data_IF_051909999434
#
_entry.id   IF_051909999434
#
_cell.length_a   1.000
_cell.length_b   1.000
_cell.length_c   1.000
_cell.angle_alpha   90.00
_cell.angle_beta   90.00
_cell.angle_gamma   90.00
#
_symmetry.space_group_name_H-M   'P 1'
#
loop_
_entity.id
_entity.type
_entity.pdbx_description
1 polymer ?
#
# COMPACT_ATOMS: atom_id res chain seq x y z
N UNK A 1 29.34 -51.59 42.68
CA UNK A 1 28.48 -51.50 42.01
C UNK A 1 27.02 -51.26 42.23
N UNK A 2 26.32 -51.44 43.31
CA UNK A 2 25.33 -50.85 44.11
C UNK A 2 25.17 -49.19 44.20
N UNK A 3 26.45 -48.11 44.88
CA UNK A 3 26.04 -47.31 44.87
C UNK A 3 26.04 -46.00 43.47
N UNK A 4 26.16 -46.65 42.49
CA UNK A 4 26.03 -45.90 41.01
C UNK A 4 24.51 -46.09 40.61
N UNK A 5 24.08 -47.27 41.00
CA UNK A 5 22.69 -47.76 40.33
C UNK A 5 21.83 -46.78 41.04
N UNK A 6 22.23 -46.26 43.03
CA UNK A 6 20.74 -44.97 43.50
C UNK A 6 21.43 -44.00 43.03
N UNK A 7 22.66 -43.38 42.81
CA UNK A 7 22.78 -41.73 41.87
C UNK A 7 22.02 -41.86 40.58
N UNK A 8 22.13 -43.07 40.02
CA UNK A 8 21.05 -42.35 38.85
C UNK A 8 19.65 -42.72 38.85
N UNK A 9 19.48 -43.23 39.79
CA UNK A 9 17.89 -43.31 40.06
C UNK A 9 17.28 -42.10 41.03
N UNK A 10 18.40 -41.29 41.47
CA UNK A 10 17.70 -39.77 41.65
C UNK A 10 18.11 -38.92 41.13
N UNK A 11 18.95 -38.82 40.10
CA UNK A 11 19.21 -37.99 39.13
C UNK A 11 18.00 -37.92 38.09
N UNK A 12 17.79 -39.08 37.57
CA UNK A 12 16.46 -38.51 36.29
C UNK A 12 15.52 -38.03 37.28
N UNK A 13 14.34 -38.19 38.37
CA UNK A 13 13.52 -37.56 38.72
C UNK A 13 13.74 -35.75 39.47
N UNK A 14 14.85 -35.79 39.56
CA UNK A 14 15.65 -34.19 39.58
C UNK A 14 15.88 -33.61 38.07
N UNK A 15 16.42 -33.78 37.19
CA UNK A 15 16.63 -33.69 36.28
C UNK A 15 15.10 -33.49 35.60
N UNK A 16 13.91 -34.18 36.01
CA UNK A 16 12.32 -34.09 35.30
C UNK A 16 12.05 -33.09 36.07
N UNK A 17 11.83 -32.89 36.88
CA UNK A 17 11.57 -31.67 37.84
C UNK A 17 12.13 -30.40 37.38
N UNK A 18 13.50 -30.32 37.43
CA UNK A 18 14.40 -28.92 36.51
C UNK A 18 13.73 -28.39 35.18
N UNK A 19 13.45 -29.67 34.53
CA UNK A 19 13.08 -29.58 33.43
C UNK A 19 11.53 -29.07 33.04
N UNK A 20 10.80 -29.58 34.15
CA UNK A 20 9.12 -29.11 34.18
C UNK A 20 9.54 -28.01 34.35
N UNK A 21 9.96 -27.53 35.73
CA UNK A 21 10.27 -26.00 35.95
C UNK A 21 10.42 -24.92 35.09
N UNK A 22 11.53 -25.16 34.14
CA UNK A 22 12.12 -24.41 33.09
C UNK A 22 10.97 -24.07 32.42
N UNK A 23 9.75 -25.18 31.66
CA UNK A 23 9.04 -26.01 30.84
C UNK A 23 7.86 -24.56 31.33
N UNK A 24 7.19 -25.06 32.66
CA UNK A 24 6.34 -24.52 33.29
C UNK A 24 6.51 -22.46 32.81
N UNK A 25 8.01 -22.26 33.70
CA UNK A 25 8.39 -21.08 33.89
C UNK A 25 8.43 -20.79 31.66
N UNK A 26 8.58 -21.11 30.85
CA UNK A 26 8.32 -20.79 29.67
C UNK A 26 7.68 -20.45 28.84
N UNK A 27 6.38 -21.49 29.90
CA UNK A 27 5.11 -21.23 29.11
C UNK A 27 4.42 -20.08 30.09
N UNK A 28 4.95 -20.20 31.12
CA UNK A 28 4.22 -18.40 31.96
C UNK A 28 4.89 -17.29 31.72
N UNK A 29 6.18 -17.18 30.83
CA UNK A 29 6.12 -15.81 30.32
C UNK A 29 6.09 -15.55 29.16
N UNK A 30 5.63 -16.75 28.20
CA UNK A 30 4.93 -16.59 26.74
C UNK A 30 3.59 -16.19 26.90
N UNK A 31 2.87 -16.37 27.99
CA UNK A 31 1.38 -15.89 28.41
C UNK A 31 1.33 -14.30 28.81
N UNK A 32 2.78 -13.91 29.49
CA UNK A 32 2.41 -12.40 30.00
C UNK A 32 2.94 -11.04 28.83
N UNK A 33 3.22 -11.86 27.67
CA UNK A 33 3.29 -11.23 26.36
C UNK A 33 2.88 -10.27 25.61
N UNK A 34 2.99 -8.67 25.59
CA UNK A 34 1.64 -8.57 24.48
C UNK A 34 1.16 -8.89 23.40
N UNK A 35 0.27 -8.59 22.94
CA UNK A 35 -0.13 -8.86 21.92
C UNK A 35 -0.36 -7.75 20.68
N UNK A 36 0.71 -7.40 19.36
CA UNK A 36 0.37 -6.20 18.62
C UNK A 36 -0.32 -6.29 17.05
N UNK A 37 -0.92 -5.48 17.00
CA UNK A 37 -0.92 -4.89 15.74
C UNK A 37 -0.21 -3.96 15.29
N UNK A 38 0.39 -4.66 13.48
CA UNK A 38 1.62 -4.71 12.77
C UNK A 38 1.70 -4.19 11.69
N UNK A 39 2.40 -3.07 11.04
CA UNK A 39 2.41 -2.50 9.90
C UNK A 39 3.91 -2.05 9.43
N UNK A 40 3.79 -1.73 8.39
CA UNK A 40 5.25 -1.23 8.06
C UNK A 40 5.11 -0.10 7.03
N UNK A 41 6.26 1.03 7.24
CA UNK A 41 6.56 2.12 6.16
C UNK A 41 7.65 1.85 5.50
N UNK A 42 8.31 1.98 4.43
CA UNK A 42 9.37 2.48 3.85
C UNK A 42 8.85 3.55 2.61
N UNK A 43 10.41 4.02 3.08
CA UNK A 43 10.64 5.67 2.32
C UNK A 43 9.14 6.33 2.72
N UNK A 44 8.69 7.33 1.72
CA UNK A 44 8.07 8.34 2.43
C UNK A 44 5.90 7.95 1.48
N UNK A 45 6.20 6.95 0.41
CA UNK A 45 5.27 6.89 -0.21
C UNK A 45 3.68 6.28 0.62
N UNK A 46 4.07 5.64 1.65
CA UNK A 46 2.56 5.16 2.70
C UNK A 46 2.79 5.23 3.55
N UNK A 47 3.35 6.84 4.26
CA UNK A 47 2.47 7.57 5.84
C UNK A 47 1.17 7.52 6.02
N UNK A 48 0.42 8.49 4.71
CA UNK A 48 -1.14 9.05 5.18
C UNK A 48 -1.57 7.58 5.22
N UNK A 49 -1.28 6.49 4.42
CA UNK A 49 -2.02 4.93 4.58
C UNK A 49 -1.81 4.62 5.77
N UNK A 50 -0.20 4.15 6.39
CA UNK A 50 -0.26 4.43 7.81
C UNK A 50 -1.04 4.99 9.24
N UNK A 51 -0.88 6.37 8.22
CA UNK A 51 -1.36 7.09 9.82
C UNK A 51 -2.97 7.57 9.85
N UNK A 52 -3.93 6.81 8.10
CA UNK A 52 -5.32 6.79 8.81
C UNK A 52 -5.43 4.69 9.05
N UNK A 53 -4.89 4.03 9.06
CA UNK A 53 -4.64 2.84 9.40
C UNK A 53 -4.67 3.22 10.96
N UNK A 54 -3.74 4.18 11.19
CA UNK A 54 -3.52 4.16 12.87
C UNK A 54 -4.75 4.90 13.55
N UNK A 55 -5.50 5.75 13.04
CA UNK A 55 -6.70 6.42 13.23
C UNK A 55 -8.07 4.90 13.62
N UNK A 56 -7.98 4.08 12.30
CA UNK A 56 -9.02 3.28 11.98
C UNK A 56 -8.95 2.21 14.03
N UNK A 57 -7.72 2.11 13.47
CA UNK A 57 -7.41 1.38 15.50
C UNK A 57 -7.79 2.24 16.47
N UNK A 58 -7.46 3.19 16.33
CA UNK A 58 -7.68 4.12 18.04
C UNK A 58 -9.16 3.94 17.88
N UNK A 59 -9.79 4.47 16.44
CA UNK A 59 -11.32 4.34 17.15
C UNK A 59 -11.96 2.76 17.13
N UNK A 60 -11.56 1.34 17.06
CA UNK A 60 -11.84 0.84 17.34
C UNK A 60 -11.61 0.02 18.80
N UNK A 61 -10.95 1.04 19.43
CA UNK A 61 -10.71 0.74 20.77
C UNK A 61 -9.98 -0.50 21.24
N UNK A 62 -9.13 -0.67 20.43
CA UNK A 62 -8.23 -2.19 21.00
C UNK A 62 -7.28 -1.96 21.76
N UNK A 63 -6.73 -3.00 22.77
CA UNK A 63 -6.49 -3.41 23.60
C UNK A 63 -5.08 -3.94 23.83
N UNK A 64 -4.35 -4.12 22.08
CA UNK A 64 -3.43 -4.20 21.48
C UNK A 64 -2.52 -3.22 21.36
N UNK A 65 -1.32 -3.40 21.52
CA UNK A 65 0.17 -2.26 21.04
C UNK A 65 -0.11 -1.89 19.75
N UNK A 66 0.13 -0.84 18.85
CA UNK A 66 0.14 -1.02 17.37
C UNK A 66 1.27 -0.37 16.87
N UNK A 67 2.19 -1.17 16.00
CA UNK A 67 3.52 -1.30 16.17
C UNK A 67 3.50 -1.09 14.28
N UNK A 68 4.84 -0.11 14.05
CA UNK A 68 5.13 0.48 12.62
C UNK A 68 6.70 0.04 12.64
N UNK A 69 6.67 -1.19 11.76
CA UNK A 69 8.33 -1.27 11.07
C UNK A 69 8.64 0.03 10.13
N UNK A 70 9.47 0.56 10.69
CA UNK A 70 10.47 2.03 9.83
C UNK A 70 11.64 1.25 9.11
N UNK A 71 11.76 1.53 8.07
CA UNK A 71 12.90 1.23 7.04
C UNK A 71 14.07 2.48 7.80
N UNK A 72 15.37 2.34 7.31
CA UNK A 72 15.78 3.71 7.61
C UNK A 72 16.21 4.96 7.01
N UNK A 73 15.54 4.97 5.30
CA UNK A 73 14.83 5.77 4.99
C UNK A 73 13.55 6.37 4.67
N UNK A 74 12.92 6.01 5.88
CA UNK A 74 11.62 7.03 6.25
C UNK A 74 12.16 7.96 6.94
N UNK A 75 11.81 9.75 6.75
CA UNK A 75 12.43 10.60 7.28
C UNK A 75 11.80 10.56 8.61
N UNK A 76 12.93 11.24 9.43
CA UNK A 76 12.73 11.81 11.11
C UNK A 76 11.33 12.57 11.52
N UNK A 77 10.74 13.68 10.65
CA UNK A 77 9.89 14.43 10.18
C UNK A 77 8.26 12.94 10.67
N UNK A 78 8.55 12.10 10.02
CA UNK A 78 7.59 11.12 9.69
C UNK A 78 7.30 10.50 10.84
N UNK A 79 8.30 9.53 11.76
CA UNK A 79 8.71 9.08 12.61
C UNK A 79 8.15 9.73 13.89
N UNK A 80 8.23 11.11 14.07
CA UNK A 80 7.71 11.77 14.95
C UNK A 80 6.50 12.04 15.07
N UNK A 81 5.84 12.43 13.44
CA UNK A 81 4.34 12.06 13.36
C UNK A 81 4.25 10.91 13.62
N UNK A 82 4.28 9.80 13.10
CA UNK A 82 3.65 8.39 14.32
C UNK A 82 3.70 8.14 15.33
N UNK A 83 4.61 8.59 16.03
CA UNK A 83 5.16 8.54 16.89
C UNK A 83 3.85 9.70 18.03
N UNK A 84 3.32 10.61 17.53
CA UNK A 84 1.76 11.51 17.94
C UNK A 84 0.87 10.80 17.17
N UNK A 85 0.56 10.21 16.83
CA UNK A 85 -0.30 9.03 16.33
C UNK A 85 -0.42 7.96 16.93
N UNK A 86 0.61 7.83 18.09
CA UNK A 86 0.39 6.78 19.11
C UNK A 86 0.86 5.71 18.49
N UNK A 87 1.73 5.95 17.77
CA UNK A 87 2.35 4.51 16.94
C UNK A 87 3.85 4.23 17.69
N UNK A 88 3.89 2.99 18.22
CA UNK A 88 5.06 2.22 18.70
C UNK A 88 5.99 2.20 17.12
N UNK A 89 7.34 2.97 17.72
CA UNK A 89 8.31 2.92 16.45
C UNK A 89 9.52 1.24 16.20
N UNK A 90 9.53 0.65 15.24
CA UNK A 90 10.45 -0.39 15.25
C UNK A 90 10.80 0.19 13.86
N UNK A 91 12.03 0.52 14.32
CA UNK A 91 13.44 0.51 13.11
C UNK A 91 14.09 -1.00 12.56
N UNK A 92 14.17 -1.23 11.52
CA UNK A 92 14.26 -2.37 10.85
C UNK A 92 15.51 -1.87 10.06
N UNK A 93 16.66 -3.29 9.91
CA UNK A 93 17.33 -3.01 8.71
C UNK A 93 16.30 -3.78 7.24
N UNK A 94 17.46 -3.30 6.20
CA UNK A 94 16.38 -4.08 4.89
C UNK A 94 17.13 -5.64 5.03
N UNK A 95 16.17 -6.66 4.86
CA UNK A 95 16.43 -7.81 4.25
C UNK A 95 17.14 -8.51 3.34
N UNK A 96 18.25 -8.76 3.69
CA UNK A 96 19.31 -9.45 2.46
C UNK A 96 18.78 -10.54 2.14
N UNK A 97 18.29 -10.18 0.67
CA UNK A 97 17.72 -11.68 0.05
C UNK A 97 18.90 -12.20 -0.53
N UNK A 98 19.96 -11.55 -0.58
CA UNK A 98 21.21 -12.92 -1.52
C UNK A 98 20.71 -12.51 -3.38
N UNK A 99 21.33 -13.26 -3.84
CA UNK A 99 20.60 -13.08 -5.41
C UNK A 99 19.14 -13.27 -5.60
N UNK A 100 18.30 -13.66 -4.95
CA UNK A 100 17.42 -13.99 -4.93
C UNK A 100 16.41 -12.11 -5.38
N UNK A 101 15.23 -12.91 -6.09
CA UNK A 101 15.22 -11.57 -6.86
C UNK A 101 13.40 -11.25 -6.23
N UNK A 102 13.41 -10.41 -4.81
CA UNK A 102 12.58 -9.80 -4.61
C UNK A 102 12.25 -8.69 -4.27
N UNK A 103 10.76 -8.09 -4.71
CA UNK A 103 10.55 -6.80 -4.20
C UNK A 103 10.72 -5.85 -2.88
N UNK A 104 10.58 -4.71 -2.17
CA UNK A 104 10.51 -4.24 -0.93
C UNK A 104 9.77 -4.97 0.13
N UNK A 105 8.55 -5.64 -0.51
CA UNK A 105 6.99 -5.82 0.26
C UNK A 105 7.70 -7.63 1.14
N UNK A 106 8.82 -7.79 0.57
CA UNK A 106 9.57 -9.07 1.38
C UNK A 106 10.10 -9.03 2.74
N UNK A 107 10.21 -7.48 3.14
CA UNK A 107 10.71 -6.42 4.29
C UNK A 107 9.25 -6.93 5.44
N UNK A 108 8.04 -7.20 4.84
CA UNK A 108 7.35 -7.80 5.58
C UNK A 108 7.34 -9.36 6.67
N UNK A 109 8.90 -9.57 6.12
CA UNK A 109 9.33 -11.02 6.85
C UNK A 109 10.03 -10.51 7.92
N UNK A 110 10.26 -9.30 8.24
CA UNK A 110 11.00 -8.89 9.55
C UNK A 110 9.83 -9.04 11.00
N UNK A 111 8.59 -9.15 10.64
CA UNK A 111 7.59 -9.01 11.96
C UNK A 111 7.90 -10.32 12.72
N UNK A 112 8.40 -11.20 11.96
CA UNK A 112 8.92 -13.02 12.98
C UNK A 112 9.96 -12.82 13.86
N UNK A 113 10.27 -11.16 13.61
CA UNK A 113 11.65 -10.83 14.94
C UNK A 113 11.35 -10.49 15.73
N UNK A 114 9.68 -9.81 15.74
CA UNK A 114 8.97 -9.16 16.58
C UNK A 114 8.80 -9.94 18.12
N UNK A 115 9.84 -11.03 18.77
CA UNK A 115 9.25 -12.17 19.47
C UNK A 115 9.40 -11.52 20.86
N UNK A 116 8.84 -9.92 21.14
CA UNK A 116 8.24 -9.61 22.39
C UNK A 116 7.13 -9.82 22.52
N UNK A 117 6.42 -9.66 21.61
CA UNK A 117 4.96 -10.31 21.46
C UNK A 117 4.96 -11.49 20.87
N UNK A 118 3.79 -12.02 21.65
CA UNK A 118 2.96 -13.15 22.00
C UNK A 118 1.92 -13.76 20.39
N UNK A 119 1.83 -12.76 19.83
CA UNK A 119 0.51 -12.76 18.49
C UNK A 119 1.05 -11.36 17.73
N UNK A 120 1.26 -11.61 16.47
CA UNK A 120 0.95 -10.08 16.18
C UNK A 120 -0.70 -10.22 14.91
N UNK A 121 -1.07 -9.49 14.68
CA UNK A 121 -1.76 -9.46 13.81
C UNK A 121 -1.35 -7.92 12.51
N UNK A 122 -0.97 -9.04 11.48
CA UNK A 122 -0.16 -8.41 10.47
C UNK A 122 -1.65 -7.50 9.82
N UNK A 123 -1.40 -6.11 9.18
CA UNK A 123 -1.94 -5.15 8.25
C UNK A 123 -1.43 -4.65 7.70
N UNK A 124 -1.81 -4.56 6.45
CA UNK A 124 -1.12 -3.89 5.38
C UNK A 124 -1.50 -2.24 5.38
N UNK A 125 -0.55 -1.26 4.84
CA UNK A 125 -0.92 0.20 5.23
C UNK A 125 -2.01 0.84 4.41
N UNK A 126 -2.85 0.13 3.79
CA UNK A 126 -3.59 0.03 3.04
C UNK A 126 -4.63 -0.38 3.26
N UNK A 127 -4.96 -0.63 4.36
CA UNK A 127 -6.26 -1.27 4.88
C UNK A 127 -7.07 -0.10 6.25
N UNK A 128 -8.12 -0.40 6.64
CA UNK A 128 -8.73 0.21 7.29
C UNK A 128 -9.27 -0.82 8.58
N UNK A 129 -9.65 -0.60 9.61
CA UNK A 129 -10.20 -1.25 10.40
C UNK A 129 -11.58 -0.39 10.65
N UNK A 130 -13.25 -1.09 10.41
CA UNK A 130 -13.95 -0.89 10.61
C UNK A 130 -14.82 -1.68 11.88
N UNK A 131 -14.39 -2.49 12.58
CA UNK A 131 -14.27 -2.90 13.83
C UNK A 131 -13.50 -3.62 15.13
N UNK A 132 -13.54 -3.48 15.92
CA UNK A 132 -12.68 -4.50 16.91
C UNK A 132 -11.87 -5.40 16.47
N UNK A 133 -10.96 -5.99 16.73
CA UNK A 133 -10.49 -7.23 16.12
C UNK A 133 -9.46 -7.90 17.17
N UNK A 134 -9.31 -7.30 17.87
CA UNK A 134 -8.68 -8.13 19.32
C UNK A 134 -8.73 -9.39 19.37
N UNK A 135 -9.85 -10.03 19.32
CA UNK A 135 -10.13 -11.13 19.58
C UNK A 135 -9.18 -12.64 18.50
N UNK A 136 -8.31 -11.79 17.70
CA UNK A 136 -7.98 -12.44 16.45
C UNK A 136 -6.48 -13.35 17.10
N UNK A 137 -6.14 -12.64 18.13
CA UNK A 137 -4.88 -13.03 18.76
C UNK A 137 -4.81 -14.19 19.25
N UNK A 138 -6.54 -14.95 19.64
CA UNK A 138 -6.40 -16.08 19.47
C UNK A 138 -6.57 -17.18 18.54
N UNK A 139 -6.18 -17.12 17.25
CA UNK A 139 -5.95 -17.24 16.22
C UNK A 139 -4.60 -18.36 16.14
N UNK A 140 -4.28 -19.25 14.95
CA UNK A 140 -3.18 -19.80 15.50
C UNK A 140 -1.85 -19.18 15.28
N UNK A 141 -0.97 -19.88 15.10
CA UNK A 141 0.49 -19.59 14.94
C UNK A 141 0.54 -18.94 13.32
N UNK A 142 -0.25 -19.23 12.17
CA UNK A 142 -0.27 -18.58 11.07
C UNK A 142 -1.83 -18.70 10.82
N UNK A 143 -2.59 -17.22 10.30
CA UNK A 143 -3.79 -17.50 9.98
C UNK A 143 -3.79 -16.29 8.77
N UNK A 144 -4.48 -16.66 7.73
CA UNK A 144 -4.85 -15.67 6.68
C UNK A 144 -6.28 -16.29 6.07
N UNK A 145 -7.04 -15.02 5.52
CA UNK A 145 -7.80 -15.20 4.24
C UNK A 145 -7.83 -15.72 3.33
N UNK A 146 -8.43 -16.92 3.37
CA UNK A 146 -8.37 -17.22 1.65
C UNK A 146 -9.93 -16.99 1.01
N UNK A 147 -9.45 -16.52 -0.25
CA UNK A 147 -10.49 -16.13 -1.24
C UNK A 147 -11.16 -17.49 -2.06
N UNK A 148 -11.66 -16.75 -3.64
CA UNK A 148 -12.25 -17.97 -4.03
C UNK A 148 -10.75 -18.85 -4.87
N UNK A 149 -10.04 -19.00 -4.47
CA UNK A 149 -8.78 -19.60 -4.48
C UNK A 149 -7.87 -20.74 -3.82
N UNK A 150 -7.41 -21.27 -3.99
CA UNK A 150 -6.46 -22.21 -3.01
C UNK A 150 -5.05 -21.41 -2.22
N UNK A 151 -5.45 -19.87 -2.51
CA UNK A 151 -4.12 -19.04 -2.26
C UNK A 151 -4.95 -17.71 -1.53
N UNK A 152 -4.36 -17.41 -0.51
CA UNK A 152 -4.51 -16.26 0.70
C UNK A 152 -3.74 -15.15 0.11
N UNK A 153 -4.65 -13.64 0.89
CA UNK A 153 -4.10 -12.62 0.80
C UNK A 153 -2.90 -12.29 1.98
N UNK A 154 -1.85 -11.65 1.74
CA UNK A 154 -1.02 -11.20 2.90
C UNK A 154 -1.44 -10.39 3.44
N UNK A 155 -2.49 -9.40 2.65
CA UNK A 155 -2.36 -7.71 3.45
C UNK A 155 -2.96 -8.07 4.93
N UNK A 156 -3.70 -9.22 5.22
CA UNK A 156 -4.16 -9.30 6.78
C UNK A 156 -3.82 -11.22 7.32
N UNK A 157 -3.14 -11.03 8.38
CA UNK A 157 -2.34 -12.12 8.74
C UNK A 157 -2.42 -12.13 10.24
N UNK A 158 -2.46 -12.92 11.12
CA UNK A 158 -2.33 -13.60 12.56
C UNK A 158 -0.96 -13.94 12.39
N UNK A 159 0.01 -14.24 13.19
CA UNK A 159 1.32 -14.94 13.16
C UNK A 159 1.74 -14.96 14.49
N UNK A 160 2.47 -15.94 14.76
CA UNK A 160 3.36 -16.24 15.94
C UNK A 160 4.58 -15.70 16.02
N UNK A 161 5.35 -14.72 16.30
CA UNK A 161 6.88 -14.29 16.23
C UNK A 161 7.96 -15.30 16.11
N UNK A 162 8.79 -15.56 15.59
CA UNK A 162 9.60 -16.72 15.87
C UNK A 162 10.75 -16.78 14.82
N UNK A 163 11.88 -16.27 15.47
CA UNK A 163 13.18 -16.41 14.92
C UNK A 163 13.77 -17.79 14.01
N UNK A 164 13.19 -18.97 14.50
CA UNK A 164 13.08 -20.29 13.41
C UNK A 164 11.99 -20.40 12.68
N UNK A 165 11.55 -19.44 12.80
CA UNK A 165 10.24 -19.97 11.54
C UNK A 165 10.65 -18.62 10.28
N UNK A 166 11.08 -17.64 10.80
CA UNK A 166 12.09 -16.96 9.90
C UNK A 166 13.33 -17.37 9.53
N UNK A 167 13.92 -18.23 9.92
CA UNK A 167 14.83 -18.93 9.04
C UNK A 167 14.55 -20.07 8.16
N UNK A 168 13.37 -20.49 8.92
CA UNK A 168 13.23 -21.41 8.03
C UNK A 168 12.08 -20.81 6.15
N UNK A 169 12.19 -20.08 6.70
CA UNK A 169 10.97 -18.91 5.70
C UNK A 169 12.29 -18.16 4.62
N UNK A 170 13.89 -18.15 5.24
CA UNK A 170 14.66 -17.14 4.61
C UNK A 170 15.33 -18.65 3.65
N UNK A 171 15.51 -19.64 4.62
CA UNK A 171 15.84 -21.01 3.79
C UNK A 171 15.09 -21.33 2.51
N UNK A 172 14.35 -21.74 2.83
CA UNK A 172 12.96 -21.32 1.41
C UNK A 172 12.96 -20.75 0.54
N UNK A 173 13.30 -18.89 0.90
CA UNK A 173 13.77 -18.14 -0.42
C UNK A 173 15.00 -18.60 -1.43
N UNK A 174 16.10 -19.37 -0.55
CA UNK A 174 17.07 -19.67 -0.92
C UNK A 174 17.04 -21.05 -2.23
N UNK A 175 15.81 -21.65 -2.25
CA UNK A 175 15.34 -22.79 -3.70
C UNK A 175 16.01 -21.94 -4.73
N UNK A 176 16.23 -22.78 -5.95
CA UNK A 176 16.25 -22.66 -7.39
C UNK A 176 15.53 -21.55 -7.75
N UNK A 177 14.08 -21.82 -6.96
CA UNK A 177 13.09 -21.30 -7.64
C UNK A 177 12.74 -19.91 -7.53
N UNK A 178 13.50 -19.35 -6.77
CA UNK A 178 13.28 -17.78 -6.52
C UNK A 178 14.78 -17.33 -6.79
N UNK A 179 15.80 -18.35 -6.95
CA UNK A 179 17.12 -17.45 -7.12
C UNK A 179 17.11 -17.06 -8.69
N UNK A 180 16.50 -18.40 -9.57
CA UNK A 180 16.13 -17.74 -10.82
C UNK A 180 15.17 -17.16 -11.72
N UNK A 181 15.19 -16.40 -12.54
CA UNK A 181 14.08 -16.46 -13.30
C UNK A 181 13.25 -17.60 -13.87
N UNK A 182 12.40 -18.31 -13.87
CA UNK A 182 12.20 -19.86 -14.67
C UNK A 182 12.61 -19.20 -15.96
N UNK A 183 13.91 -20.17 -16.72
CA UNK A 183 13.89 -20.75 -17.80
C UNK A 183 12.78 -21.62 -17.76
N UNK A 184 11.74 -21.67 -18.74
CA UNK A 184 11.53 -22.24 -19.54
C UNK A 184 11.39 -23.76 -19.80
N UNK A 185 13.00 -24.10 -18.71
CA UNK A 185 13.47 -25.35 -18.89
C UNK A 185 13.34 -26.57 -17.51
N UNK A 186 12.94 -25.43 -16.42
CA UNK A 186 12.87 -25.91 -15.10
C UNK A 186 11.48 -26.42 -14.54
N UNK A 187 11.39 -27.52 -14.87
CA UNK A 187 9.64 -28.27 -14.58
C UNK A 187 9.05 -27.94 -13.35
N UNK A 188 9.53 -26.85 -12.61
CA UNK A 188 8.89 -25.89 -11.56
C UNK A 188 7.53 -25.22 -11.79
N UNK A 189 6.01 -25.99 -12.11
CA UNK A 189 5.21 -25.14 -12.46
C UNK A 189 4.58 -23.45 -11.41
N UNK A 190 6.20 -23.29 -10.96
CA UNK A 190 5.58 -22.06 -9.99
C UNK A 190 6.46 -20.48 -10.98
N UNK A 191 5.51 -20.04 -11.77
CA UNK A 191 5.88 -19.32 -13.40
C UNK A 191 5.59 -17.71 -12.09
N UNK A 192 6.46 -16.95 -12.35
CA UNK A 192 6.26 -15.52 -11.69
C UNK A 192 4.36 -15.23 -13.16
N UNK A 193 3.84 -14.31 -12.02
CA UNK A 193 2.58 -14.11 -13.17
C UNK A 193 3.22 -13.25 -14.06
N UNK A 194 2.45 -13.30 -15.22
CA UNK A 194 3.00 -12.71 -16.45
C UNK A 194 2.66 -11.03 -15.70
N UNK A 195 4.32 -10.45 -16.59
CA UNK A 195 4.41 -8.68 -16.68
C UNK A 195 5.13 -8.75 -15.10
N UNK A 196 5.08 -9.69 -13.83
CA UNK A 196 5.98 -9.42 -13.16
C UNK A 196 7.45 -10.21 -13.07
N UNK A 197 8.97 -9.54 -12.90
CA UNK A 197 10.08 -9.67 -13.05
C UNK A 197 10.65 -10.08 -12.06
N UNK A 198 9.93 -9.62 -10.45
CA UNK A 198 10.23 -9.87 -9.31
C UNK A 198 9.20 -10.83 -7.93
N UNK A 199 10.00 -11.60 -7.50
CA UNK A 199 8.76 -12.16 -6.45
C UNK A 199 8.32 -11.28 -5.39
N UNK A 200 7.11 -11.06 -5.34
CA UNK A 200 6.31 -10.44 -4.25
C UNK A 200 6.21 -11.49 -2.60
N UNK A 201 5.99 -10.77 -1.21
CA UNK A 201 5.58 -11.76 -0.22
C UNK A 201 4.37 -12.55 -0.57
N UNK A 202 3.31 -12.02 -1.37
CA UNK A 202 1.61 -12.86 -1.01
C UNK A 202 2.71 -14.43 -1.94
N UNK A 203 2.71 -14.26 -2.80
CA UNK A 203 4.01 -15.61 -3.50
C UNK A 203 4.49 -16.50 -3.07
N UNK A 204 5.32 -16.12 -2.22
CA UNK A 204 6.40 -16.49 -1.22
C UNK A 204 5.65 -17.43 -0.27
N UNK A 205 5.01 -16.64 0.58
CA UNK A 205 4.25 -16.69 1.54
C UNK A 205 3.55 -17.97 1.49
N UNK A 206 2.20 -17.71 0.26
CA UNK A 206 1.31 -18.84 0.31
C UNK A 206 2.32 -20.24 -0.50
N UNK A 207 3.37 -20.22 -1.24
CA UNK A 207 4.01 -21.09 -1.33
C UNK A 207 4.51 -21.77 -0.03
N UNK A 208 4.84 -21.57 0.66
CA UNK A 208 5.91 -21.82 2.40
C UNK A 208 4.65 -22.43 2.75
N UNK A 209 3.59 -21.73 3.44
CA UNK A 209 2.38 -22.53 3.89
C UNK A 209 1.63 -23.31 3.57
N UNK A 210 1.41 -23.06 2.38
CA UNK A 210 0.97 -24.22 1.51
C UNK A 210 1.41 -25.78 1.34
N UNK A 211 2.57 -25.54 1.34
CA UNK A 211 3.74 -26.98 0.77
C UNK A 211 4.13 -27.07 2.19
N UNK A 212 4.30 -26.54 3.42
CA UNK A 212 4.56 -26.92 4.83
C UNK A 212 3.67 -27.47 5.50
N UNK A 213 3.11 -26.40 5.89
CA UNK A 213 2.00 -26.71 6.55
C UNK A 213 0.16 -26.95 5.71
N UNK A 214 0.24 -26.86 5.01
CA UNK A 214 -1.02 -27.37 4.04
C UNK A 214 -2.15 -26.69 4.67
N UNK A 215 -1.84 -25.19 4.68
CA UNK A 215 -3.06 -23.85 5.39
C UNK A 215 -4.49 -24.02 4.97
N UNK A 216 -4.30 -24.11 2.98
CA UNK A 216 -5.25 -24.26 2.52
C UNK A 216 -6.33 -25.13 2.97
N UNK A 217 -6.37 -26.07 3.55
CA UNK A 217 -6.97 -27.37 4.22
C UNK A 217 -7.43 -27.13 5.93
N UNK A 218 -6.69 -26.14 6.46
CA UNK A 218 -7.01 -25.83 7.83
C UNK A 218 -8.45 -25.71 8.13
N UNK A 219 -8.77 -25.83 9.18
CA UNK A 219 -10.21 -24.90 9.82
C UNK A 219 -10.28 -23.88 9.96
N UNK A 220 -11.65 -23.38 9.74
CA UNK A 220 -11.87 -22.20 10.15
C UNK A 220 -11.54 -21.59 11.23
N UNK A 221 -11.33 -20.38 11.56
CA UNK A 221 -11.41 -19.30 12.64
C UNK A 221 -12.71 -19.12 13.09
N UNK A 222 -12.75 -19.79 14.08
CA UNK A 222 -14.58 -19.33 15.03
C UNK A 222 -14.00 -18.06 16.20
N UNK A 223 -14.73 -16.75 16.15
CA UNK A 223 -14.66 -15.18 17.15
C UNK A 223 -14.91 -16.41 18.33
N UNK A 224 -16.03 -17.13 18.13
CA UNK A 224 -16.72 -17.17 19.33
C UNK A 224 -15.67 -18.57 20.00
N UNK A 225 -14.74 -18.84 19.84
CA UNK A 225 -14.43 -19.88 20.50
C UNK A 225 -13.00 -19.22 21.26
N UNK A 226 -13.38 -19.16 23.06
CA UNK A 226 -12.44 -18.49 23.77
C UNK A 226 -10.98 -19.15 24.01
N UNK A 227 -10.41 -20.46 23.14
CA UNK A 227 -8.97 -21.02 23.08
C UNK A 227 -8.48 -19.87 22.76
N UNK A 228 -7.05 -20.36 22.80
CA UNK A 228 -5.79 -19.97 21.93
C UNK A 228 -5.53 -21.15 21.00
N UNK A 229 -5.20 -20.60 19.76
CA UNK A 229 -4.93 -22.27 19.02
C UNK A 229 -3.31 -21.42 18.38
N UNK A 230 -2.98 -22.89 18.37
CA UNK A 230 -1.67 -23.21 18.05
C UNK A 230 -1.04 -23.74 16.41
N UNK A 231 -2.34 -24.54 15.98
CA UNK A 231 -2.56 -24.44 14.38
C UNK A 231 -2.94 -23.55 13.63
N UNK A 232 -2.22 -23.48 12.24
CA UNK A 232 -2.45 -22.90 11.88
C UNK A 232 -4.15 -22.69 11.05
N UNK A 233 -4.61 -22.05 10.71
CA UNK A 233 -5.96 -21.52 10.68
C UNK A 233 -6.47 -20.20 9.03
N UNK A 234 -7.40 -20.66 9.05
CA UNK A 234 -8.03 -19.68 7.90
C UNK A 234 -9.20 -18.71 8.86
N UNK A 235 -8.86 -17.55 8.39
CA UNK A 235 -9.54 -16.56 8.82
C UNK A 235 -11.03 -16.30 8.00
N UNK A 236 -11.85 -15.94 8.10
CA UNK A 236 -13.30 -15.36 7.65
C UNK A 236 -12.96 -14.33 6.60
N UNK A 237 -13.89 -14.30 5.44
CA UNK A 237 -13.59 -13.09 4.76
C UNK A 237 -13.76 -11.68 5.16
N UNK A 238 -14.87 -11.23 6.05
CA UNK A 238 -14.93 -10.25 6.71
C UNK A 238 -13.67 -9.66 7.61
N UNK A 239 -12.54 -10.68 7.84
CA UNK A 239 -11.52 -9.85 8.45
C UNK A 239 -10.14 -9.53 7.03
N UNK A 240 -10.86 -9.84 5.72
CA UNK A 240 -9.75 -8.93 4.50
C UNK A 240 -10.97 -9.38 3.53
N UNK A 241 -11.65 -7.74 3.57
CA UNK A 241 -13.06 -7.39 2.59
C UNK A 241 -11.90 -6.65 1.55
N UNK A 242 -11.87 -7.65 0.73
CA UNK A 242 -11.08 -7.00 -0.83
C UNK A 242 -12.02 -5.84 -1.49
N UNK A 243 -11.30 -4.77 -1.56
CA UNK A 243 -12.16 -3.69 -2.34
C UNK A 243 -11.93 -3.91 -3.82
N UNK A 244 -11.12 -4.56 -4.37
CA UNK A 244 -10.72 -5.57 -5.95
C UNK A 244 -12.13 -5.82 -6.07
N UNK A 245 -12.31 -6.78 -5.25
CA UNK A 245 -13.38 -8.02 -5.41
C UNK A 245 -15.15 -7.16 -5.70
N UNK A 246 -14.99 -6.07 -4.60
CA UNK A 246 -16.05 -5.12 -4.29
C UNK A 246 -15.99 -4.28 -5.55
N UNK A 247 -14.99 -3.77 -6.00
CA UNK A 247 -15.34 -2.73 -7.35
C UNK A 247 -15.75 -4.13 -8.73
N UNK A 248 -15.28 -4.88 -8.56
CA UNK A 248 -15.82 -6.02 -9.61
C UNK A 248 -17.23 -6.32 -9.62
N UNK A 249 -17.71 -6.84 -7.90
CA UNK A 249 -18.92 -7.74 -8.16
C UNK A 249 -20.14 -6.72 -7.64
N UNK A 250 -19.56 -4.74 -7.36
CA UNK A 250 -20.53 -4.25 -7.00
C UNK A 250 -21.28 -4.52 -5.44
N UNK A 251 -20.86 -5.30 -4.48
CA UNK A 251 -21.49 -5.87 -3.54
C UNK A 251 -20.28 -6.39 -2.86
N UNK A 252 -20.01 -6.39 -1.11
CA UNK A 252 -19.09 -7.35 0.13
C UNK A 252 -19.79 -8.37 -0.41
N UNK A 253 -18.47 -9.73 -0.14
CA UNK A 253 -19.18 -11.07 0.11
C UNK A 253 -19.40 -11.55 1.32
N UNK A 254 -19.70 -10.29 2.44
CA UNK A 254 -20.01 -10.52 3.86
C UNK A 254 -21.30 -9.51 3.78
N UNK A 255 -21.80 -9.55 4.88
CA UNK A 255 -22.95 -8.33 5.36
C UNK A 255 -21.89 -7.89 6.40
N UNK A 256 -22.57 -6.07 6.75
CA UNK A 256 -21.82 -5.36 7.09
C UNK A 256 -21.81 -5.82 8.64
N UNK A 257 -22.11 -6.32 9.28
CA UNK A 257 -22.42 -6.86 10.84
C UNK A 257 -20.82 -7.98 10.85
N UNK A 258 -20.27 -8.73 9.49
CA UNK A 258 -19.41 -9.26 9.63
C UNK A 258 -18.17 -8.64 9.07
N UNK A 259 -18.42 -7.23 8.80
CA UNK A 259 -16.73 -6.75 7.67
C UNK A 259 -16.03 -6.28 9.19
N UNK A 260 -15.20 -6.81 9.41
CA UNK A 260 -13.99 -6.22 10.44
C UNK A 260 -13.09 -4.83 9.72
N UNK A 261 -12.38 -5.57 8.36
CA UNK A 261 -11.18 -4.94 8.25
C UNK A 261 -12.00 -4.99 6.58
N UNK A 262 -11.72 -3.61 6.02
CA UNK A 262 -11.70 -3.13 4.57
C UNK A 262 -10.24 -2.96 4.13
N UNK A 263 -9.33 -3.71 2.93
CA UNK A 263 -8.50 -3.92 2.34
C UNK A 263 -8.81 -3.37 1.03
N UNK A 264 -7.96 -2.36 0.49
CA UNK A 264 -8.06 -1.35 -1.02
C UNK A 264 -6.92 -2.00 -1.59
N UNK A 265 -7.08 -3.26 -1.95
CA UNK A 265 -6.23 -4.27 -2.72
C UNK A 265 -5.82 -3.64 -4.19
N UNK A 266 -7.01 -2.95 -4.78
CA UNK A 266 -7.08 -2.47 -6.16
C UNK A 266 -5.97 -1.12 -5.99
N UNK A 267 -5.05 -1.62 -7.25
CA UNK A 267 -3.72 -0.22 -6.76
C UNK A 267 -4.06 0.99 -7.78
N UNK A 268 -4.23 0.88 -8.50
CA UNK A 268 -5.02 1.88 -9.46
C UNK A 268 -6.03 2.81 -8.63
N UNK A 269 -6.89 1.97 -7.50
CA UNK A 269 -7.73 2.41 -7.44
C UNK A 269 -7.87 3.30 -5.56
N UNK A 270 -6.57 3.13 -5.29
CA UNK A 270 -6.43 3.43 -4.07
C UNK A 270 -6.87 4.70 -3.18
N UNK A 271 -7.30 4.68 -2.09
CA UNK A 271 -8.04 6.12 -1.41
C UNK A 271 -7.34 7.14 -1.16
N UNK A 272 -5.99 7.23 -0.84
CA UNK A 272 -4.78 8.17 -1.32
C UNK A 272 -5.12 8.64 -2.62
N UNK A 273 -5.66 8.22 -3.64
CA UNK A 273 -5.78 9.10 -5.00
C UNK A 273 -6.75 9.39 -5.01
N UNK A 274 -6.05 11.58 -5.05
CA UNK A 274 -7.58 12.37 -4.77
C UNK A 274 -8.69 11.96 -6.30
N UNK A 275 -8.13 11.70 -7.41
CA UNK A 275 -9.22 11.29 -8.56
C UNK A 275 -10.22 10.00 -8.28
N UNK A 276 -9.73 9.05 -7.70
CA UNK A 276 -10.88 7.96 -7.49
C UNK A 276 -11.67 8.50 -6.42
N UNK A 277 -12.23 9.54 -6.05
CA UNK A 277 -13.44 9.53 -5.08
C UNK A 277 -14.89 9.61 -5.70
N UNK A 278 -14.57 10.15 -6.99
CA UNK A 278 -15.79 10.33 -7.76
C UNK A 278 -16.85 8.43 -8.11
N UNK A 279 -16.02 7.92 -8.61
CA UNK A 279 -15.70 6.72 -9.30
C UNK A 279 -15.98 5.49 -8.27
N UNK A 280 -15.48 5.64 -6.34
CA UNK A 280 -15.02 4.82 -5.82
C UNK A 280 -16.00 5.04 -4.42
N UNK A 281 -16.91 4.44 -4.07
CA UNK A 281 -17.58 4.85 -2.56
C UNK A 281 -16.73 4.48 -2.00
N UNK A 282 -16.77 3.16 -1.49
CA UNK A 282 -15.86 2.99 -0.38
C UNK A 282 -14.91 3.47 -0.10
N UNK A 283 -13.95 4.06 -0.81
CA UNK A 283 -13.07 5.57 -0.30
C UNK A 283 -13.54 6.34 0.43
N UNK A 284 -14.57 6.86 0.61
CA UNK A 284 -15.32 7.73 1.38
C UNK A 284 -14.72 7.65 3.17
N UNK A 285 -15.30 6.05 2.91
CA UNK A 285 -14.96 5.58 4.74
C UNK A 285 -13.34 5.90 4.64
N UNK A 286 -12.87 5.10 3.87
CA UNK A 286 -11.19 5.90 4.57
C UNK A 286 -11.33 7.15 4.75
N UNK A 287 -11.57 8.57 4.00
CA UNK A 287 -11.23 9.82 3.99
C UNK A 287 -11.95 9.94 5.09
N UNK A 288 -13.02 9.43 5.77
CA UNK A 288 -13.47 9.69 6.78
C UNK A 288 -12.72 9.27 8.08
N UNK A 289 -12.02 8.58 7.94
CA UNK A 289 -10.67 8.52 9.16
C UNK A 289 -9.96 9.28 8.89
N UNK A 290 -10.13 9.46 7.57
CA UNK A 290 -8.40 11.04 7.48
C UNK A 290 -8.94 12.28 7.84
N UNK A 291 -10.22 12.38 7.71
CA UNK A 291 -10.84 14.06 8.60
C UNK A 291 -10.35 13.69 10.18
N UNK A 292 -10.46 12.77 10.76
CA UNK A 292 -10.36 12.60 12.02
C UNK A 292 -8.98 12.62 12.59
N UNK A 293 -7.72 12.58 11.79
CA UNK A 293 -6.15 12.54 12.04
C UNK A 293 -6.20 13.73 13.29
N UNK A 294 -5.27 13.34 14.34
CA UNK A 294 -4.87 14.18 15.07
C UNK A 294 -4.23 15.61 14.45
N UNK A 295 -3.30 15.72 13.81
CA UNK A 295 -2.27 16.08 12.96
C UNK A 295 -3.17 16.02 10.94
N UNK A 296 -2.35 17.17 10.50
CA UNK A 296 -2.59 17.89 9.40
C UNK A 296 -1.47 17.79 8.96
N UNK A 297 -0.02 16.84 9.19
CA UNK A 297 1.29 17.23 9.12
C UNK A 297 1.05 16.50 7.55
N UNK A 298 2.18 17.93 6.81
CA UNK A 298 2.28 17.15 5.28
C UNK A 298 1.51 17.53 4.53
N UNK A 299 0.13 17.91 5.06
CA UNK A 299 -0.96 18.36 4.16
C UNK A 299 -0.61 19.47 3.44
N UNK A 300 -0.46 19.54 1.86
CA UNK A 300 -0.47 20.94 1.22
C UNK A 300 -0.64 22.16 2.29
N UNK A 301 0.10 23.64 2.35
CA UNK A 301 -0.79 24.23 2.42
C UNK A 301 -1.43 25.02 1.30
N UNK A 302 -2.45 25.96 1.59
CA UNK A 302 -2.37 26.90 0.17
C UNK A 302 -1.98 27.48 -0.52
N UNK A 303 -0.23 27.91 0.38
CA UNK A 303 0.57 28.57 -0.65
C UNK A 303 1.10 27.57 -1.90
N UNK A 304 1.57 25.89 -1.38
CA UNK A 304 1.68 25.21 -1.90
C UNK A 304 0.55 25.20 -4.19
N UNK A 305 -0.75 25.46 -3.59
CA UNK A 305 -1.25 25.70 -4.79
C UNK A 305 -1.31 26.78 -5.49
N UNK A 306 -0.59 27.58 -5.10
CA UNK A 306 0.17 29.01 -5.62
C UNK A 306 1.59 29.13 -6.27
N UNK A 307 2.34 27.58 -7.17
CA UNK A 307 3.12 27.31 -7.56
C UNK A 307 2.65 27.83 -8.97
N UNK A 308 1.48 27.76 -9.27
CA UNK A 308 0.86 28.51 -10.95
C UNK A 308 0.97 29.44 -10.69
N UNK A 309 1.41 30.48 -10.02
CA UNK A 309 1.61 31.91 -10.24
C UNK A 309 2.41 32.12 -11.29
N UNK A 310 3.95 32.05 -11.56
CA UNK A 310 4.93 32.01 -12.59
C UNK A 310 3.92 31.80 -14.35
N UNK A 311 3.43 30.41 -14.07
CA UNK A 311 2.64 30.00 -14.85
C UNK A 311 1.49 31.31 -15.49
N UNK A 312 0.67 31.33 -14.62
CA UNK A 312 -0.33 32.52 -15.30
C UNK A 312 0.31 34.20 -15.54
N UNK A 313 1.72 34.35 -14.95
CA UNK A 313 2.19 35.53 -15.72
C UNK A 313 2.68 35.48 -16.90
N UNK A 314 3.23 34.20 -16.88
CA UNK A 314 3.10 33.84 -18.34
C UNK A 314 1.76 34.03 -19.39
N UNK A 315 1.41 32.90 -19.03
CA UNK A 315 -0.26 33.14 -19.56
C UNK A 315 -0.77 34.74 -19.70
N UNK A 316 -0.63 35.66 -18.83
CA UNK A 316 -1.06 37.41 -18.80
C UNK A 316 -0.16 38.20 -19.92
N UNK A 317 1.09 37.69 -19.58
CA UNK A 317 2.54 38.44 -20.25
C UNK A 317 1.68 37.54 -21.88
N UNK A 318 1.57 36.72 -22.04
CA UNK A 318 1.47 36.05 -23.53
C UNK A 318 -0.12 36.54 -23.93
N UNK A 319 -0.84 37.27 -23.06
CA UNK A 319 -2.46 37.37 -23.45
C UNK A 319 -2.28 38.88 -23.81
N UNK A 320 -1.25 39.89 -22.79
CA UNK A 320 -1.09 40.82 -22.87
C UNK A 320 -0.30 41.28 -24.86
N UNK A 321 0.67 40.45 -24.63
CA UNK A 321 1.21 40.42 -25.92
C UNK A 321 0.56 40.08 -27.47
N UNK A 322 -0.38 39.15 -27.17
CA UNK A 322 -1.78 39.15 -28.50
C UNK A 322 -2.51 40.11 -28.43
N UNK A 323 -3.20 40.97 -27.17
CA UNK A 323 -3.88 41.81 -27.49
C UNK A 323 -3.08 43.15 -27.32
N UNK A 324 -2.29 43.49 -27.79
CA UNK A 324 -1.69 44.46 -28.21
C UNK A 324 -1.34 45.09 -29.51
N UNK A 325 -2.48 45.23 -30.29
CA UNK A 325 -2.86 45.08 -31.81
C UNK A 325 -1.88 45.74 -32.61
N UNK A 326 -1.09 46.28 -32.65
CA UNK A 326 -0.03 47.26 -33.46
C UNK A 326 1.45 47.15 -33.04
N UNK A 327 1.84 45.82 -33.47
CA UNK A 327 3.77 45.90 -33.39
C UNK A 327 3.69 45.65 -35.08
N UNK A 328 3.79 46.56 -35.85
CA UNK A 328 4.08 46.41 -37.31
C UNK A 328 5.41 45.26 -37.54
N UNK A 329 6.34 44.68 -36.49
CA UNK A 329 7.48 44.01 -36.12
C UNK A 329 7.07 42.95 -36.38
N UNK A 330 5.95 41.77 -35.86
CA UNK A 330 5.28 40.90 -35.84
C UNK A 330 4.54 40.22 -37.06
N UNK A 331 3.85 40.83 -37.63
CA UNK A 331 3.45 40.52 -38.66
C UNK A 331 3.90 39.81 -39.73
N UNK A 332 5.05 40.12 -40.19
CA UNK A 332 6.24 38.84 -40.79
C UNK A 332 5.96 37.55 -40.07
N UNK A 333 6.50 37.71 -38.62
CA UNK A 333 6.41 36.04 -38.07
C UNK A 333 4.92 35.60 -38.37
N UNK A 334 3.93 36.34 -37.75
CA UNK A 334 2.80 35.63 -38.00
C UNK A 334 2.72 35.32 -39.06
N UNK A 335 2.96 35.87 -40.49
CA UNK A 335 2.84 35.28 -42.15
C UNK A 335 3.57 34.19 -42.20
N UNK A 336 4.91 33.76 -41.12
CA UNK A 336 6.11 32.31 -41.69
C UNK A 336 4.79 31.39 -40.85
N UNK A 337 4.55 31.57 -40.10
CA UNK A 337 3.89 30.78 -39.00
C UNK A 337 2.61 30.15 -39.49
N UNK A 338 1.69 30.99 -40.54
CA UNK A 338 0.56 31.10 -40.92
C UNK A 338 0.50 30.21 -42.02
N UNK A 339 2.16 30.39 -42.81
CA UNK A 339 2.33 29.72 -44.26
C UNK A 339 2.74 28.43 -44.12
N UNK A 340 3.29 27.98 -42.50
CA UNK A 340 3.72 26.42 -42.32
C UNK A 340 2.17 25.46 -41.92
N UNK A 341 0.94 26.62 -41.74
CA UNK A 341 -0.26 25.86 -40.89
C UNK A 341 -1.64 25.91 -41.95
N UNK A 342 -0.68 26.46 -43.40
CA UNK A 342 -1.99 26.62 -44.61
C UNK A 342 -3.36 25.44 -44.70
N UNK A 343 -4.22 25.30 -44.50
CA UNK A 343 -4.89 23.73 -44.81
C UNK A 343 -4.99 23.67 -46.00
N UNK A 344 -4.03 22.71 -46.29
CA UNK A 344 -4.61 22.05 -47.67
C UNK A 344 -5.69 20.98 -46.69
N UNK A 345 -6.62 20.58 -48.35
CA UNK A 345 -7.57 19.88 -47.94
C UNK A 345 -7.70 18.42 -47.27
N UNK A 346 -6.22 18.10 -47.63
CA UNK A 346 -5.62 16.72 -46.46
C UNK A 346 -5.06 16.89 -45.10
N UNK A 347 -5.43 17.66 -44.44
CA UNK A 347 -4.06 18.01 -42.99
C UNK A 347 -4.85 17.58 -41.98
N UNK A 348 -4.57 16.64 -41.80
CA UNK A 348 -4.77 15.66 -40.78
C UNK A 348 -4.15 16.11 -39.40
N UNK A 349 -2.94 17.41 -39.61
CA UNK A 349 -2.17 17.78 -38.89
C UNK A 349 -2.98 19.03 -37.64
N UNK A 350 -4.21 19.67 -38.51
CA UNK A 350 -5.22 20.40 -38.10
C UNK A 350 -6.00 19.90 -37.31
N UNK A 351 -6.46 18.53 -37.60
CA UNK A 351 -7.54 17.46 -36.51
C UNK A 351 -6.76 16.78 -35.57
N UNK A 352 -5.37 16.60 -35.55
CA UNK A 352 -4.76 15.46 -34.39
C UNK A 352 -4.11 16.66 -33.46
N UNK A 353 -3.52 17.92 -34.10
CA UNK A 353 -3.00 19.03 -33.21
C UNK A 353 -3.91 19.15 -32.01
N UNK A 354 -4.75 19.72 -32.02
CA UNK A 354 -5.95 20.46 -31.36
C UNK A 354 -6.32 19.20 -29.91
N UNK A 355 -6.07 18.14 -30.57
CA UNK A 355 -6.78 16.84 -29.87
C UNK A 355 -5.29 16.50 -28.81
N UNK A 356 -4.60 16.58 -29.48
CA UNK A 356 -3.05 16.22 -29.03
C UNK A 356 -2.71 16.96 -28.01
N UNK A 357 -3.13 18.32 -28.23
CA UNK A 357 -2.52 19.35 -27.14
C UNK A 357 -3.82 19.55 -25.97
N UNK A 358 -4.77 19.13 -26.10
CA UNK A 358 -5.81 18.84 -25.23
C UNK A 358 -5.69 17.64 -24.49
N UNK A 359 -5.19 16.60 -25.28
CA UNK A 359 -4.68 15.19 -23.90
C UNK A 359 -3.36 15.65 -23.58
N UNK A 360 -2.42 16.71 -23.88
CA UNK A 360 -1.25 16.80 -22.86
C UNK A 360 -1.60 18.16 -21.91
N UNK A 361 -2.65 18.57 -22.08
CA UNK A 361 -3.07 19.60 -21.30
C UNK A 361 -3.70 19.25 -20.14
N UNK A 362 -4.36 17.61 -19.97
CA UNK A 362 -4.56 17.33 -19.28
C UNK A 362 -3.38 16.21 -18.57
N UNK A 363 -2.98 15.76 -19.64
CA UNK A 363 -1.48 14.70 -18.53
C UNK A 363 -0.38 15.78 -17.87
N UNK A 364 -0.07 16.77 -18.37
CA UNK A 364 0.30 17.92 -17.36
C UNK A 364 -0.06 18.23 -16.50
N UNK A 365 -1.25 18.61 -16.09
CA UNK A 365 -2.65 18.61 -15.31
C UNK A 365 -2.49 18.12 -14.26
N UNK A 366 -3.09 16.72 -14.48
CA UNK A 366 -2.53 15.23 -13.80
C UNK A 366 -1.58 15.20 -12.91
N UNK A 367 -0.39 15.61 -13.54
CA UNK A 367 1.07 15.65 -13.12
C UNK A 367 1.15 16.85 -11.80
N UNK A 368 0.47 17.63 -12.30
CA UNK A 368 0.75 18.59 -11.01
C UNK A 368 -0.08 18.81 -9.97
N UNK A 369 -0.97 17.66 -9.54
CA UNK A 369 -1.98 17.06 -8.33
C UNK A 369 -1.09 16.16 -7.69
N UNK A 370 -0.89 16.87 -6.29
CA UNK A 370 -0.06 15.76 -5.73
C UNK A 370 -1.40 14.78 -4.83
N UNK A 371 -1.34 13.99 -4.36
CA UNK A 371 -1.81 12.97 -3.39
C UNK A 371 -2.29 13.15 -2.13
N UNK A 372 -1.69 14.45 -1.91
CA UNK A 372 -1.47 15.27 -0.65
C UNK A 372 -3.00 15.96 -0.22
N UNK A 373 -3.51 16.38 -1.35
CA UNK A 373 -4.54 16.87 -1.40
C UNK A 373 -5.93 16.47 -0.91
N UNK A 374 -7.04 17.09 -0.56
CA UNK A 374 -7.98 16.75 -0.02
C UNK A 374 -8.65 16.62 -1.93
N UNK A 375 -9.83 15.54 -2.19
CA UNK A 375 -10.24 15.38 -2.87
C UNK A 375 -10.94 16.22 -3.54
N UNK A 376 -11.96 17.02 -3.07
CA UNK A 376 -12.53 18.66 -3.43
C UNK A 376 -11.25 19.27 -4.04
N UNK A 377 -10.47 19.74 -3.48
CA UNK A 377 -9.19 20.71 -3.73
C UNK A 377 -8.82 20.09 -4.68
N UNK A 378 -8.20 19.02 -4.63
CA UNK A 378 -7.20 18.47 -6.32
C UNK A 378 -8.43 18.30 -7.05
N UNK A 379 -9.20 18.19 -7.37
CA UNK A 379 -10.40 18.59 -8.33
C UNK A 379 -10.12 20.14 -8.85
N UNK A 380 -10.18 20.82 -8.02
CA UNK A 380 -10.25 22.66 -8.32
C UNK A 380 -8.56 22.73 -9.04
N UNK A 381 -7.81 22.18 -8.07
CA UNK A 381 -6.57 22.10 -8.27
C UNK A 381 -6.06 21.62 -10.08
N UNK A 382 -6.69 20.41 -10.54
CA UNK A 382 -6.68 20.06 -11.68
C UNK A 382 -7.16 20.46 -12.53
N UNK A 383 -8.61 21.05 -12.47
CA UNK A 383 -9.66 22.27 -13.25
C UNK A 383 -8.68 23.35 -13.68
N UNK A 384 -8.19 24.02 -12.82
CA UNK A 384 -7.27 25.24 -12.77
C UNK A 384 -5.92 24.75 -13.65
N UNK A 385 -5.12 23.96 -13.15
CA UNK A 385 -3.66 23.67 -14.66
C UNK A 385 -4.67 23.28 -15.67
N UNK A 386 -5.66 22.62 -15.97
CA UNK A 386 -6.22 22.22 -16.84
C UNK A 386 -6.32 23.47 -18.18
N UNK A 387 -7.40 24.26 -17.64
CA UNK A 387 -8.06 25.28 -18.15
C UNK A 387 -6.98 26.27 -18.55
N UNK A 388 -5.59 26.23 -17.56
CA UNK A 388 -4.57 26.92 -17.97
C UNK A 388 -3.29 26.71 -19.01
N UNK A 389 -3.21 24.82 -18.90
CA UNK A 389 -2.54 24.17 -20.06
C UNK A 389 -3.31 24.56 -21.60
N UNK A 390 -4.65 24.61 -21.19
CA UNK A 390 -5.15 24.88 -22.64
C UNK A 390 -5.52 26.11 -23.03
N UNK A 391 -5.75 26.99 -22.04
CA UNK A 391 -4.68 28.27 -22.52
C UNK A 391 -3.60 28.65 -23.06
N UNK A 392 -2.91 28.15 -22.68
CA UNK A 392 -0.93 28.23 -22.96
C UNK A 392 -1.10 27.03 -24.55
N UNK A 393 -1.60 26.08 -24.77
CA UNK A 393 -1.06 25.38 -25.92
C UNK A 393 -2.41 25.69 -27.00
N UNK A 394 -3.91 25.86 -26.78
CA UNK A 394 -4.68 26.08 -28.03
C UNK A 394 -5.13 27.27 -28.05
N UNK A 395 -5.09 28.47 -27.25
CA UNK A 395 -4.94 29.69 -27.63
C UNK A 395 -3.94 30.11 -29.29
N UNK A 396 -2.71 29.78 -28.87
CA UNK A 396 -2.13 30.24 -29.97
C UNK A 396 -2.35 29.59 -31.28
N UNK A 397 -3.22 28.24 -30.89
CA UNK A 397 -3.25 27.37 -32.40
C UNK A 397 -4.37 28.45 -33.12
N UNK A 398 -5.52 28.50 -32.19
CA UNK A 398 -6.60 29.04 -32.47
C UNK A 398 -6.87 30.31 -32.96
N UNK A 399 -5.84 31.33 -32.34
CA UNK A 399 -5.14 32.53 -33.09
C UNK A 399 -4.79 32.53 -34.40
N UNK A 400 -3.39 31.55 -34.61
CA UNK A 400 -3.26 31.37 -36.10
C UNK A 400 -3.74 30.86 -36.80
N UNK A 401 -4.90 29.75 -36.95
CA UNK A 401 -6.25 29.38 -37.78
C UNK A 401 -6.97 31.33 -37.98
N UNK A 402 -7.20 31.67 -36.88
CA UNK A 402 -8.48 32.78 -37.03
C UNK A 402 -7.62 33.44 -38.12
N UNK A 403 -6.34 34.35 -37.69
CA UNK A 403 -5.48 35.42 -38.33
C UNK A 403 -5.54 34.49 -39.94
N UNK A 404 -5.47 33.60 -40.24
CA UNK A 404 -5.22 32.92 -41.26
C UNK A 404 -6.45 33.04 -41.89
N UNK A 405 -7.43 32.67 -41.50
CA UNK A 405 -8.66 32.86 -41.84
C UNK A 405 -9.23 34.24 -42.53
N UNK A 406 -8.79 35.51 -41.49
CA UNK A 406 -8.85 37.07 -41.71
C UNK A 406 -8.12 37.47 -43.00
N UNK A 407 -6.67 36.43 -43.61
CA UNK A 407 -5.60 37.31 -44.27
C UNK A 407 -6.07 36.26 -46.08
N UNK A 408 -7.17 35.42 -46.15
CA UNK A 408 -7.52 35.00 -47.10
C UNK A 408 -9.10 35.68 -47.61
#
# INVERSE_FOLDING_TARGET
>A
MQQRLQVSQLMVPVLLLVLSSFLCQGVEIEKNKPDAIVTILFGKGFELGVRVLGQSIRESKTKLDYVVMCTHDVPPETIQVLKKDGWKIRMIDYFDVGKAKFDNRIYKMKMWTLTEYRRIIWIDADAILVQNIDHLVRCGNFCATYRHSDLFNSGIMVVKPSLLELEKITAFMSRPQFLNVPSADSGSNVALPPGCEEWGDQNLLNEYYNSVYKVQYSRLFDEQDPTYHEEPMRLPEGYNCDYALYLRDGYWAVEDKDKYIIHYTAGPLKPQLWWTYPLCDANWIWLGFRQRLPSRYNDPSIWDLFNWIPLLVVTLLFLVIRFCPSSPQLVPYCKRITAFISPRKDNWIMFFTPTTLLLFSYYFSFKQVTNNLWPGEAWVVFGMWTIMFISVFMVPVCYTYFIFQLLQ
#
